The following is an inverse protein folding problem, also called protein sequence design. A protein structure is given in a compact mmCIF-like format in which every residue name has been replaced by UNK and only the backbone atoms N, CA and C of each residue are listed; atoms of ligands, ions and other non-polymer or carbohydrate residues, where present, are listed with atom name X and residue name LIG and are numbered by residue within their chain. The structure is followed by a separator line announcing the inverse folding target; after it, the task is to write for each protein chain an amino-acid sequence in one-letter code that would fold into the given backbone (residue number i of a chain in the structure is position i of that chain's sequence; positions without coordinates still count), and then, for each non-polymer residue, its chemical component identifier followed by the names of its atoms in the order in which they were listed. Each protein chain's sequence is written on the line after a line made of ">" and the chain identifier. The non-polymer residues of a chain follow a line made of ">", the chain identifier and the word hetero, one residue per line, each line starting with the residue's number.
data_IF_801232131039
#
_entry.id   IF_801232131039
#
_cell.length_a   1.000
_cell.length_b   1.000
_cell.length_c   1.000
_cell.angle_alpha   90.00
_cell.angle_beta   90.00
_cell.angle_gamma   90.00
#
_symmetry.space_group_name_H-M   'P 1'
#
loop_
_entity.id
_entity.type
_entity.pdbx_description
1 polymer ?
#
# COMPACT_ATOMS: atom_id res chain seq x y z
N UNK A 1 13.16 0.29 8.03
CA UNK A 1 14.14 -0.14 8.52
C UNK A 1 14.38 -1.40 9.64
N UNK A 2 15.22 -1.93 9.21
CA UNK A 2 15.69 -3.94 9.45
C UNK A 2 16.16 -3.26 10.85
N UNK A 3 15.32 -3.67 11.91
CA UNK A 3 15.98 -3.64 13.24
C UNK A 3 16.96 -4.74 13.33
N UNK A 4 18.28 -4.92 13.52
CA UNK A 4 18.88 -5.61 13.56
C UNK A 4 18.82 -6.54 15.54
N UNK A 5 18.28 -7.22 15.92
CA UNK A 5 18.04 -8.23 16.45
C UNK A 5 19.59 -8.16 17.18
N UNK A 6 20.11 -8.70 18.30
CA UNK A 6 21.15 -9.54 18.72
C UNK A 6 20.56 -11.12 18.52
N UNK A 7 21.68 -12.24 18.35
CA UNK A 7 21.46 -13.53 17.98
C UNK A 7 20.76 -13.88 19.69
N UNK A 8 21.41 -13.35 20.77
CA UNK A 8 21.33 -13.86 22.27
C UNK A 8 19.78 -13.31 22.45
N UNK A 9 19.26 -12.14 22.24
CA UNK A 9 17.62 -11.97 21.84
C UNK A 9 16.29 -12.55 21.61
N UNK A 10 17.09 -13.88 21.08
CA UNK A 10 15.76 -14.54 20.24
C UNK A 10 15.97 -15.96 21.54
N UNK A 11 15.26 -15.93 22.05
CA UNK A 11 14.86 -16.87 23.23
C UNK A 11 14.60 -18.41 22.81
N UNK A 12 14.15 -18.74 21.48
CA UNK A 12 13.60 -19.59 20.74
C UNK A 12 13.73 -20.06 19.06
N UNK A 13 13.76 -21.06 18.74
CA UNK A 13 14.09 -20.69 16.91
C UNK A 13 15.16 -20.30 16.46
N UNK A 14 15.54 -19.76 15.16
CA UNK A 14 16.14 -19.70 14.56
C UNK A 14 16.96 -18.53 15.19
N UNK A 15 18.44 -18.63 15.63
CA UNK A 15 19.10 -17.59 15.98
C UNK A 15 20.12 -16.78 15.01
N UNK A 16 19.75 -16.99 14.14
CA UNK A 16 20.50 -15.72 12.53
C UNK A 16 19.38 -14.50 12.60
N UNK A 17 19.92 -13.43 12.84
CA UNK A 17 18.73 -12.33 12.91
C UNK A 17 18.94 -11.52 11.32
N UNK A 18 19.98 -12.03 10.78
CA UNK A 18 19.98 -11.66 9.41
C UNK A 18 19.34 -12.71 8.33
N UNK A 19 18.23 -13.68 8.85
CA UNK A 19 18.01 -14.74 8.02
C UNK A 19 17.33 -14.73 6.46
N UNK A 20 16.11 -12.97 6.75
CA UNK A 20 16.21 -13.02 5.73
C UNK A 20 17.10 -12.49 4.54
N UNK A 21 18.63 -12.06 4.60
CA UNK A 21 19.91 -11.18 3.80
C UNK A 21 20.03 -12.49 3.28
N UNK A 22 20.13 -13.66 4.23
CA UNK A 22 21.08 -15.18 3.44
C UNK A 22 19.96 -15.98 2.91
N UNK A 23 18.82 -15.76 3.25
CA UNK A 23 17.94 -16.35 1.63
C UNK A 23 17.41 -15.43 0.76
N UNK A 24 17.69 -13.81 0.67
CA UNK A 24 18.12 -13.45 -0.03
C UNK A 24 19.33 -13.66 -1.42
N UNK A 25 20.28 -13.61 -0.60
CA UNK A 25 21.64 -13.74 -1.49
C UNK A 25 21.86 -15.02 -2.40
N UNK A 26 21.23 -16.21 -1.14
CA UNK A 26 20.81 -17.73 -2.03
C UNK A 26 19.92 -17.58 -3.21
N UNK A 27 18.81 -16.84 -3.14
CA UNK A 27 18.39 -16.89 -4.62
C UNK A 27 18.84 -16.09 -5.83
N UNK A 28 19.32 -14.96 -5.11
CA UNK A 28 20.54 -14.53 -6.28
C UNK A 28 21.36 -15.32 -6.27
N UNK A 29 21.90 -16.09 -6.03
CA UNK A 29 23.14 -16.92 -6.32
C UNK A 29 22.71 -18.06 -7.05
N UNK A 30 21.42 -18.34 -6.99
CA UNK A 30 20.85 -19.35 -7.58
C UNK A 30 20.23 -18.87 -9.34
N UNK A 31 20.01 -17.73 -9.17
CA UNK A 31 19.46 -17.25 -10.55
C UNK A 31 17.42 -17.21 -10.08
N UNK A 32 17.21 -17.80 -9.20
CA UNK A 32 15.93 -17.74 -8.98
C UNK A 32 15.32 -16.55 -8.36
N UNK A 33 15.71 -15.84 -8.18
CA UNK A 33 15.37 -14.06 -7.52
C UNK A 33 13.93 -13.58 -8.66
N UNK A 34 13.90 -14.14 -10.16
CA UNK A 34 13.27 -13.33 -11.10
C UNK A 34 11.43 -14.19 -10.92
N UNK A 35 11.76 -14.80 -9.84
CA UNK A 35 10.79 -15.85 -9.50
C UNK A 35 9.61 -15.23 -8.60
N UNK A 36 10.58 -14.59 -7.34
CA UNK A 36 9.80 -14.29 -6.11
C UNK A 36 9.19 -13.18 -6.49
N UNK A 37 7.86 -13.19 -5.92
CA UNK A 37 6.85 -12.61 -5.97
C UNK A 37 6.24 -11.68 -4.54
N UNK A 38 7.10 -11.72 -3.50
CA UNK A 38 7.15 -11.24 -2.77
C UNK A 38 7.42 -9.80 -2.51
N UNK A 39 6.67 -8.99 -1.98
CA UNK A 39 6.46 -7.68 -1.41
C UNK A 39 7.92 -6.80 -1.37
N UNK A 40 8.00 -7.41 -0.05
CA UNK A 40 9.55 -6.84 0.26
C UNK A 40 10.70 -7.12 -0.36
N UNK A 41 10.90 -8.33 -1.38
CA UNK A 41 12.19 -8.87 -2.15
C UNK A 41 11.67 -8.02 -3.45
N UNK A 42 10.91 -7.70 -3.87
CA UNK A 42 10.54 -6.86 -4.98
C UNK A 42 10.54 -5.39 -4.71
N UNK A 43 10.86 -5.22 -3.13
CA UNK A 43 10.85 -3.41 -3.24
C UNK A 43 12.05 -3.29 -3.72
N UNK A 44 12.15 -1.57 -3.99
CA UNK A 44 13.19 -0.86 -4.94
C UNK A 44 14.06 -0.28 -4.02
N UNK A 45 15.17 -0.83 -4.58
CA UNK A 45 16.63 -0.48 -3.48
C UNK A 45 16.60 1.11 -3.07
N UNK A 46 17.19 1.55 -2.35
CA UNK A 46 17.61 3.38 -1.84
C UNK A 46 18.61 3.92 -3.22
N UNK A 47 19.34 2.68 -3.76
CA UNK A 47 19.54 3.51 -5.00
C UNK A 47 18.43 4.31 -5.89
N UNK A 48 17.45 4.09 -5.47
CA UNK A 48 16.17 4.78 -6.71
C UNK A 48 15.61 3.58 -7.66
N UNK A 49 14.62 4.42 -8.37
CA UNK A 49 14.78 3.49 -9.98
C UNK A 49 14.52 4.68 -10.42
N UNK A 50 14.50 4.55 -11.94
CA UNK A 50 13.59 5.52 -12.88
C UNK A 50 12.47 5.45 -13.20
N UNK A 51 11.82 6.89 -12.33
CA UNK A 51 10.49 6.94 -12.19
C UNK A 51 9.24 6.94 -13.54
N UNK A 52 10.46 7.93 -14.68
CA UNK A 52 10.03 7.44 -16.25
C UNK A 52 9.51 6.29 -16.69
N UNK A 53 10.26 5.39 -16.07
CA UNK A 53 10.12 3.63 -16.61
C UNK A 53 8.97 3.39 -15.72
N UNK A 54 8.22 3.70 -14.73
CA UNK A 54 7.23 3.28 -14.19
C UNK A 54 6.04 3.01 -14.24
N UNK A 55 5.21 1.70 -14.12
CA UNK A 55 4.02 1.65 -15.06
C UNK A 55 3.16 1.10 -13.63
N UNK A 56 1.31 1.28 -13.51
CA UNK A 56 0.79 0.95 -12.73
C UNK A 56 0.43 -0.23 -13.07
N UNK A 57 0.30 -1.48 -12.39
CA UNK A 57 0.17 -3.03 -12.57
C UNK A 57 -1.44 -2.94 -11.77
N UNK A 58 -2.35 -3.46 -12.06
CA UNK A 58 -3.11 -3.58 -11.44
C UNK A 58 -4.18 -5.42 -11.56
N UNK A 59 -2.66 -6.03 -11.93
CA UNK A 59 -3.63 -7.31 -12.31
C UNK A 59 -3.57 -8.36 -10.97
N UNK A 60 -2.81 -7.84 -9.89
CA UNK A 60 -3.70 -8.72 -8.71
C UNK A 60 -5.06 -8.27 -8.11
N UNK A 61 -6.00 -8.83 -8.06
CA UNK A 61 -6.95 -8.92 -7.70
C UNK A 61 -7.57 -10.49 -7.10
N UNK A 62 -8.04 -10.32 -5.75
CA UNK A 62 -9.03 -11.76 -5.23
C UNK A 62 -9.90 -11.41 -4.68
N UNK A 63 -10.91 -12.41 -4.50
CA UNK A 63 -12.10 -12.66 -3.82
C UNK A 63 -11.76 -13.30 -2.12
N UNK A 64 -12.17 -12.91 -1.27
CA UNK A 64 -12.65 -13.21 -0.30
C UNK A 64 -14.18 -13.83 0.08
N UNK A 65 -14.40 -14.37 1.23
CA UNK A 65 -15.84 -14.78 1.46
C UNK A 65 -16.71 -13.41 2.10
N UNK A 66 -16.02 -12.23 2.47
CA UNK A 66 -16.76 -10.58 2.40
C UNK A 66 -16.06 -9.55 1.74
N UNK A 67 -15.12 -9.58 1.16
CA UNK A 67 -14.82 -8.57 0.15
C UNK A 67 -14.06 -8.79 -1.11
N UNK A 68 -13.85 -8.54 -2.12
CA UNK A 68 -13.05 -8.01 -3.46
C UNK A 68 -11.60 -7.61 -2.96
N UNK A 69 -10.82 -7.96 -3.28
CA UNK A 69 -9.21 -7.44 -2.97
C UNK A 69 -8.62 -6.72 -4.14
N UNK A 70 -8.07 -5.31 -3.92
CA UNK A 70 -6.98 -4.79 -5.49
C UNK A 70 -5.87 -4.62 -5.11
N UNK A 71 -5.12 -5.06 -5.45
CA UNK A 71 -3.61 -4.44 -5.02
C UNK A 71 -2.71 -3.67 -6.16
N UNK A 72 -2.86 -2.44 -6.02
CA UNK A 72 -2.29 -1.76 -6.82
C UNK A 72 -1.05 -1.44 -6.92
N UNK A 73 0.20 -1.33 -8.11
CA UNK A 73 1.71 -1.20 -7.76
C UNK A 73 2.22 -0.57 -8.71
N UNK A 74 2.92 0.10 -8.48
CA UNK A 74 3.60 1.23 -9.02
C UNK A 74 5.00 0.54 -9.55
N UNK A 75 5.30 -0.13 -10.71
CA UNK A 75 6.56 -1.43 -10.85
C UNK A 75 7.60 -0.54 -11.81
N UNK A 76 8.66 -1.20 -11.62
CA UNK A 76 9.72 -1.12 -13.05
C UNK A 76 9.84 -1.89 -14.07
N UNK A 77 10.05 -2.38 -14.79
CA UNK A 77 10.10 -3.21 -16.16
C UNK A 77 10.43 -4.34 -15.41
N UNK A 78 11.60 -4.25 -14.42
CA UNK A 78 12.06 -6.00 -13.76
C UNK A 78 11.33 -6.27 -12.35
N UNK A 79 10.47 -6.12 -12.47
CA UNK A 79 9.51 -6.01 -11.55
C UNK A 79 9.61 -5.70 -9.90
N UNK A 80 10.10 -4.38 -10.13
CA UNK A 80 10.43 -4.03 -8.44
C UNK A 80 9.24 -3.36 -8.25
N UNK A 81 9.06 -2.66 -7.41
CA UNK A 81 7.83 -1.92 -6.53
C UNK A 81 8.62 -1.20 -6.38
N UNK A 82 7.78 0.33 -6.52
CA UNK A 82 8.16 1.65 -6.17
C UNK A 82 7.08 1.65 -5.34
N UNK A 83 5.89 1.41 -5.32
CA UNK A 83 4.72 1.67 -4.11
C UNK A 83 3.88 0.80 -4.62
N UNK A 84 3.28 0.14 -3.58
CA UNK A 84 1.82 -0.11 -3.44
C UNK A 84 0.43 0.74 -3.02
N UNK A 85 -0.38 0.09 -2.84
CA UNK A 85 -2.22 0.38 -2.31
C UNK A 85 -2.70 -0.87 -2.60
N UNK A 86 -3.23 -1.17 -1.19
CA UNK A 86 -4.27 -1.79 -1.34
C UNK A 86 -5.72 -1.71 -0.85
N UNK A 87 -6.44 -1.70 -1.75
CA UNK A 87 -7.97 -1.78 -1.57
C UNK A 87 -8.83 -2.91 -0.98
N UNK A 88 -9.51 -2.83 -0.59
CA UNK A 88 -11.16 -3.65 0.04
C UNK A 88 -12.18 -3.10 -0.73
N UNK A 89 -13.02 -4.08 -1.25
CA UNK A 89 -14.11 -3.65 -1.54
C UNK A 89 -14.94 -4.34 -0.75
N UNK A 90 -15.96 -4.44 0.06
CA UNK A 90 -16.32 -5.13 1.15
C UNK A 90 -18.01 -5.30 0.16
N UNK A 91 -18.55 -7.06 0.83
CA UNK A 91 -19.45 -7.40 0.13
C UNK A 91 -20.67 -6.68 1.15
N UNK A 92 -21.45 -5.83 0.24
CA UNK A 92 -22.23 -5.05 1.06
C UNK A 92 -23.31 -5.93 1.95
N UNK A 93 -23.67 -7.13 0.94
CA UNK A 93 -25.19 -7.52 2.15
C UNK A 93 -24.22 -8.15 3.22
N UNK A 94 -23.23 -8.71 3.15
CA UNK A 94 -22.04 -8.82 4.36
C UNK A 94 -22.36 -8.02 5.48
N UNK A 95 -21.84 -6.81 5.00
CA UNK A 95 -21.66 -5.65 6.02
C UNK A 95 -23.13 -5.13 6.88
N UNK A 96 -23.91 -5.32 5.49
CA UNK A 96 -25.47 -4.74 6.27
C UNK A 96 -25.85 -6.15 7.42
N UNK A 97 -25.28 -7.53 7.35
CA UNK A 97 -25.78 -8.42 7.97
C UNK A 97 -25.48 -8.20 9.06
N UNK A 98 -23.94 -6.95 9.66
CA UNK A 98 -22.93 -7.06 10.49
C UNK A 98 -23.27 -5.53 11.02
N UNK A 99 -24.14 -4.66 10.77
CA UNK A 99 -23.84 -3.07 10.71
C UNK A 99 -23.67 -2.86 12.74
N UNK A 100 -23.99 -4.01 13.72
CA UNK A 100 -23.96 -3.93 14.77
C UNK A 100 -22.27 -4.08 15.53
N UNK A 101 -22.16 -4.59 14.83
CA UNK A 101 -20.39 -5.09 14.47
C UNK A 101 -19.51 -4.44 14.00
N UNK A 102 -19.61 -3.94 13.01
CA UNK A 102 -18.77 -3.07 12.07
C UNK A 102 -18.95 -1.80 11.95
N UNK A 103 -17.55 -1.12 12.23
CA UNK A 103 -17.50 0.35 12.18
C UNK A 103 -17.96 0.81 11.02
N UNK A 104 -18.33 0.02 9.73
CA UNK A 104 -18.47 0.44 8.20
C UNK A 104 -19.68 0.52 7.97
N UNK A 105 -20.02 1.17 6.80
CA UNK A 105 -21.75 0.85 5.77
C UNK A 105 -21.37 0.01 5.01
N UNK A 106 -22.28 -0.05 4.13
CA UNK A 106 -22.01 -1.06 2.96
C UNK A 106 -21.98 -1.11 1.49
N UNK A 107 -21.58 0.96 1.89
CA UNK A 107 -21.34 1.24 0.73
C UNK A 107 -20.06 2.30 0.87
N UNK A 108 -19.39 1.93 1.70
CA UNK A 108 -17.82 2.02 2.10
C UNK A 108 -17.07 1.18 1.70
N UNK A 109 -15.82 2.31 0.83
CA UNK A 109 -14.66 0.63 0.34
C UNK A 109 -13.84 1.37 1.38
N UNK A 110 -12.55 0.48 1.40
CA UNK A 110 -11.43 0.82 2.47
C UNK A 110 -10.46 0.18 1.46
N UNK A 111 -9.47 1.55 1.68
CA UNK A 111 -8.08 2.16 1.75
C UNK A 111 -7.41 1.51 2.57
N UNK A 112 -6.76 0.07 2.99
CA UNK A 112 -6.13 -0.88 3.91
C UNK A 112 -4.71 -0.19 4.04
N UNK A 113 -3.98 -0.31 3.06
CA UNK A 113 -2.70 0.56 2.85
C UNK A 113 -2.10 1.26 2.07
N UNK A 114 -1.23 1.91 2.31
CA UNK A 114 -0.22 3.01 1.18
C UNK A 114 0.46 2.74 1.52
N UNK A 115 1.67 2.65 0.79
CA UNK A 115 3.42 2.39 0.78
C UNK A 115 3.90 2.72 -0.23
N UNK A 116 4.68 3.92 -0.10
CA UNK A 116 6.18 4.44 -1.17
C UNK A 116 7.27 3.95 -0.55
N UNK A 117 8.11 3.41 -1.76
CA UNK A 117 9.16 3.26 -1.28
C UNK A 117 10.17 4.54 -1.85
N UNK A 118 10.96 4.32 -0.14
CA UNK A 118 12.43 5.91 -1.06
C UNK A 118 12.51 6.41 -0.06
N UNK A 119 13.51 7.24 0.11
CA UNK A 119 14.32 8.34 0.91
C UNK A 119 13.26 9.23 1.74
N UNK A 120 12.97 9.23 2.25
CA UNK A 120 11.94 9.84 2.89
C UNK A 120 12.78 11.47 2.49
N UNK A 121 11.52 12.53 1.86
CA UNK A 121 12.10 13.97 1.69
C UNK A 121 12.28 14.66 3.33
N UNK A 122 12.99 15.09 3.26
CA UNK A 122 13.06 15.78 4.33
C UNK A 122 11.93 17.00 3.77
N UNK A 123 11.88 17.72 4.64
CA UNK A 123 10.71 18.92 4.88
C UNK A 123 11.66 20.25 3.81
N UNK A 124 11.30 20.49 2.82
CA UNK A 124 12.00 22.21 2.02
C UNK A 124 12.85 20.81 1.00
N UNK A 125 13.07 19.66 0.63
CA UNK A 125 14.27 19.38 -0.64
C UNK A 125 13.09 19.13 -1.61
N UNK A 126 12.87 20.25 -3.14
CA UNK A 126 13.15 20.18 -4.04
C UNK A 126 13.56 19.40 -5.10
N UNK A 127 14.38 18.24 -4.71
CA UNK A 127 14.89 17.10 -5.29
C UNK A 127 14.24 15.86 -5.94
N UNK A 128 14.92 14.81 -6.62
CA UNK A 128 14.08 13.53 -6.85
C UNK A 128 12.56 13.05 -5.60
N UNK A 129 13.11 13.48 -4.41
CA UNK A 129 12.31 13.06 -3.35
C UNK A 129 10.51 14.01 -3.53
N UNK A 130 10.86 14.81 -4.14
CA UNK A 130 9.40 15.83 -4.52
C UNK A 130 8.37 14.56 -5.38
N UNK A 131 9.04 13.82 -6.50
CA UNK A 131 8.91 13.04 -7.18
C UNK A 131 7.59 11.82 -6.57
N UNK A 132 8.36 11.12 -5.67
CA UNK A 132 7.73 10.05 -4.53
C UNK A 132 5.91 10.56 -4.09
N UNK A 133 6.01 11.71 -3.81
CA UNK A 133 4.85 12.51 -3.50
C UNK A 133 3.77 12.02 -4.65
N UNK A 134 3.93 12.30 -5.43
CA UNK A 134 2.93 11.86 -7.01
C UNK A 134 2.80 10.92 -6.81
N UNK A 135 3.69 9.45 -6.37
CA UNK A 135 3.07 8.24 -6.41
C UNK A 135 1.86 7.77 -5.71
N UNK A 136 1.88 8.19 -4.07
CA UNK A 136 1.07 7.57 -3.30
C UNK A 136 -0.05 8.24 -4.09
N UNK A 137 -0.20 9.61 -4.27
CA UNK A 137 -1.36 11.03 -4.47
C UNK A 137 -2.12 9.67 -5.83
N UNK A 138 -1.34 9.10 -6.76
CA UNK A 138 -1.62 8.69 -7.67
C UNK A 138 -2.59 7.43 -7.39
N UNK A 139 -1.87 6.41 -6.51
CA UNK A 139 -2.54 5.38 -5.94
C UNK A 139 -3.65 5.50 -5.26
N UNK A 140 -3.77 6.48 -4.48
CA UNK A 140 -4.85 6.89 -3.97
C UNK A 140 -6.16 7.65 -4.98
N UNK A 141 -5.81 8.08 -5.74
CA UNK A 141 -6.46 8.28 -6.79
C UNK A 141 -7.62 7.51 -7.35
N UNK A 142 -6.34 6.23 -7.96
CA UNK A 142 -7.02 5.29 -8.79
C UNK A 142 -7.59 4.54 -8.06
N UNK A 143 -7.92 4.36 -6.68
CA UNK A 143 -8.11 3.65 -5.64
C UNK A 143 -10.17 4.15 -5.16
N UNK A 144 -9.38 5.45 -4.97
CA UNK A 144 -11.37 6.34 -5.73
C UNK A 144 -11.83 5.78 -6.64
N UNK A 145 -11.34 5.88 -7.62
CA UNK A 145 -11.90 5.69 -9.05
C UNK A 145 -12.43 4.11 -9.03
N UNK A 146 -11.75 3.08 -8.53
CA UNK A 146 -12.07 1.89 -8.98
C UNK A 146 -13.25 1.96 -7.76
N UNK A 147 -13.20 2.05 -7.13
CA UNK A 147 -14.44 2.14 -5.97
C UNK A 147 -15.92 2.38 -6.15
N UNK A 148 -15.32 4.14 -6.73
CA UNK A 148 -16.41 4.79 -7.63
C UNK A 148 -17.11 3.81 -8.72
N UNK A 149 -16.27 3.03 -9.78
CA UNK A 149 -16.37 2.27 -10.77
C UNK A 149 -17.41 0.91 -10.20
N UNK A 150 -17.14 0.23 -8.88
CA UNK A 150 -17.82 -0.60 -8.02
C UNK A 150 -19.00 -0.07 -7.80
N UNK A 151 -19.62 0.78 -7.42
CA UNK A 151 -20.72 1.78 -7.12
C UNK A 151 -20.67 1.79 -5.47
N UNK A 152 -19.68 1.99 -5.02
CA UNK A 152 -18.95 2.73 -3.28
C UNK A 152 -19.39 3.99 -3.61
N UNK A 153 -19.87 4.53 -2.77
CA UNK A 153 -20.41 5.94 -2.15
C UNK A 153 -19.06 6.92 -1.52
N UNK A 154 -18.61 5.94 -0.46
CA UNK A 154 -17.35 6.34 0.19
C UNK A 154 -16.30 5.66 0.37
N UNK A 155 -15.02 6.50 0.46
CA UNK A 155 -13.86 5.30 0.98
C UNK A 155 -13.11 6.12 1.49
N UNK A 156 -12.65 4.66 2.64
CA UNK A 156 -12.69 4.99 4.04
C UNK A 156 -10.71 4.92 3.80
N UNK A 157 -10.02 5.05 5.04
CA UNK A 157 -8.72 4.60 4.85
C UNK A 157 -8.01 5.01 6.14
N UNK A 158 -7.18 3.53 6.76
CA UNK A 158 -6.75 3.63 8.12
C UNK A 158 -5.74 4.22 8.12
N UNK A 159 -5.41 5.43 8.66
CA UNK A 159 -4.20 6.43 8.78
C UNK A 159 -3.37 6.53 10.14
N UNK A 160 -2.04 6.35 10.10
CA UNK A 160 -1.53 6.80 11.45
C UNK A 160 -1.41 8.33 11.62
N UNK A 161 -1.37 8.68 12.66
CA UNK A 161 -1.30 10.33 13.49
C UNK A 161 -0.66 11.35 12.16
N UNK A 162 0.37 10.69 11.94
CA UNK A 162 1.50 11.59 11.07
C UNK A 162 1.36 11.46 10.21
N UNK A 163 0.49 10.80 9.31
CA UNK A 163 0.18 10.93 8.11
C UNK A 163 -1.27 11.51 7.76
N UNK A 164 -2.00 11.77 8.64
CA UNK A 164 -3.29 12.58 8.89
C UNK A 164 -3.91 13.66 7.85
N UNK A 165 -2.80 14.56 8.07
CA UNK A 165 -2.69 15.80 7.06
C UNK A 165 -2.18 15.39 5.83
N UNK A 166 -1.55 14.18 5.29
CA UNK A 166 -1.52 14.10 3.93
C UNK A 166 -2.60 13.36 3.34
N UNK A 167 -3.54 13.21 3.70
CA UNK A 167 -5.09 12.58 3.54
C UNK A 167 -6.06 13.83 3.40
N UNK A 168 -5.85 14.50 4.32
CA UNK A 168 -6.42 15.71 4.68
C UNK A 168 -6.21 16.52 3.09
N UNK A 169 -4.79 16.61 2.85
CA UNK A 169 -4.93 17.43 1.31
C UNK A 169 -5.20 17.20 -0.22
N UNK A 170 -5.36 15.30 0.44
CA UNK A 170 -6.59 14.29 -0.62
C UNK A 170 -7.15 14.49 -0.57
N UNK A 171 -8.28 15.27 0.01
CA UNK A 171 -10.12 15.85 0.75
C UNK A 171 -10.21 14.69 1.12
N UNK A 172 -10.03 13.93 2.18
CA UNK A 172 -10.39 13.16 2.82
C UNK A 172 -10.50 14.09 4.14
N UNK A 173 -11.84 13.72 5.20
CA UNK A 173 -12.31 14.85 6.45
C UNK A 173 -12.21 12.81 7.41
N UNK A 174 -12.06 13.60 8.74
CA UNK A 174 -12.13 12.77 9.80
C UNK A 174 -13.79 11.97 10.28
N UNK A 175 -13.75 10.77 10.04
CA UNK A 175 -14.88 10.12 9.78
C UNK A 175 -14.83 8.79 10.98
N UNK A 176 -15.22 9.19 12.04
CA UNK A 176 -15.16 7.79 13.46
C UNK A 176 -13.73 7.66 13.43
N UNK A 177 -13.31 6.00 13.35
CA UNK A 177 -12.05 5.70 12.98
C UNK A 177 -11.63 5.97 11.77
N UNK A 178 -11.84 6.60 10.79
CA UNK A 178 -10.80 6.38 9.78
C UNK A 178 -10.63 7.94 9.29
N UNK A 179 -10.26 7.98 8.34
CA UNK A 179 -10.41 9.21 7.51
C UNK A 179 -11.41 9.09 6.07
N UNK A 180 -12.60 9.64 5.94
CA UNK A 180 -13.30 9.15 4.62
C UNK A 180 -13.06 10.43 3.28
N UNK A 181 -13.37 10.07 2.12
CA UNK A 181 -13.48 10.47 0.87
C UNK A 181 -14.49 10.35 -0.06
N UNK A 182 -15.78 11.27 -0.25
CA UNK A 182 -16.88 10.70 -0.83
C UNK A 182 -16.16 9.97 -2.78
N UNK A 183 -15.94 9.23 -2.76
CA UNK A 183 -15.75 8.29 -3.97
C UNK A 183 -16.32 9.01 -5.48
N UNK A 184 -17.39 10.06 -5.22
CA UNK A 184 -18.04 10.54 -5.93
C UNK A 184 -17.42 12.21 -6.65
N UNK A 185 -16.88 12.70 -5.29
CA UNK A 185 -16.56 14.39 -5.23
C UNK A 185 -15.10 14.15 -6.55
N UNK A 186 -15.64 15.26 -7.31
CA UNK A 186 -14.56 15.43 -8.48
C UNK A 186 -13.13 16.19 -7.67
N UNK A 187 -12.51 16.06 -8.58
CA UNK A 187 -11.54 17.04 -8.15
C UNK A 187 -11.37 18.37 -8.17
N UNK A 188 -11.88 19.24 -7.41
CA UNK A 188 -11.84 20.60 -7.07
C UNK A 188 -9.85 21.20 -7.73
#
# INVERSE_FOLDING_TARGET
>A
MIRDFSSDDIMVGNKKPNLRQLVENRLAARGDGATVREIRYREISTAGADLDELSLDEEVAYETPVTYERFLQWVTPRGKIAGFLRLSLPDRAFVAAHADELPTMPDEAMIREVHVYGMAARVGDQGQAAQHHGLGRLLVERACQIARDAGYTYINVISAIGTREYYRHLGFYDHGLYLQKGALDEQA
#
